data_IF_716765342799
#
_entry.id   IF_716765342799
#
_cell.length_a   1.000
_cell.length_b   1.000
_cell.length_c   1.000
_cell.angle_alpha   90.00
_cell.angle_beta   90.00
_cell.angle_gamma   90.00
#
_symmetry.space_group_name_H-M   'P 1'
#
loop_
_entity.id
_entity.type
_entity.pdbx_description
1 polymer ?
#
# COMPACT_ATOMS: atom_id res chain seq x y z
N UNK A 1 -10.87 -2.88 -21.14
CA UNK A 1 -10.38 -4.06 -20.91
C UNK A 1 -8.78 -3.92 -19.84
N UNK A 2 -8.99 -3.10 -18.82
CA UNK A 2 -7.89 -2.30 -17.91
C UNK A 2 -8.31 -1.60 -16.84
N UNK A 3 -9.91 -1.49 -16.77
CA UNK A 3 -10.42 -1.17 -15.27
C UNK A 3 -10.19 -1.86 -13.81
N UNK A 4 -10.43 -3.20 -13.87
CA UNK A 4 -10.71 -4.06 -13.29
C UNK A 4 -8.72 -4.41 -12.44
N UNK A 5 -7.70 -3.88 -13.23
CA UNK A 5 -6.37 -3.86 -12.35
C UNK A 5 -6.44 -2.81 -11.81
N UNK A 6 -6.96 -1.51 -12.34
CA UNK A 6 -7.02 -0.10 -11.23
C UNK A 6 -7.49 -0.38 -9.89
N UNK A 7 -8.44 -1.64 -9.77
CA UNK A 7 -9.17 -1.51 -8.80
C UNK A 7 -8.13 -2.12 -7.57
N UNK A 8 -7.74 -3.32 -8.39
CA UNK A 8 -6.52 -4.24 -7.66
C UNK A 8 -5.67 -3.70 -7.30
N UNK A 9 -5.02 -3.10 -8.34
CA UNK A 9 -3.84 -1.68 -7.88
C UNK A 9 -4.03 -0.82 -6.91
N UNK A 10 -5.27 -0.27 -6.46
CA UNK A 10 -5.55 0.72 -5.45
C UNK A 10 -5.86 -0.02 -4.23
N UNK A 11 -6.22 -1.27 -4.42
CA UNK A 11 -6.62 -1.93 -3.17
C UNK A 11 -5.16 -2.52 -2.57
N UNK A 12 -4.52 -3.27 -3.46
CA UNK A 12 -3.11 -3.24 -2.97
C UNK A 12 -1.95 -2.20 -2.47
N UNK A 13 -2.42 -1.05 -3.22
CA UNK A 13 -1.38 -0.06 -2.92
C UNK A 13 -1.86 0.74 -1.24
N UNK A 14 -3.02 0.63 -1.47
CA UNK A 14 -3.41 1.10 -0.12
C UNK A 14 -3.29 0.45 1.67
N UNK A 15 -3.12 -1.39 0.92
CA UNK A 15 -3.11 -2.05 2.25
C UNK A 15 -1.65 -2.07 2.01
N UNK A 16 -0.52 -1.73 1.16
CA UNK A 16 0.93 -1.42 1.31
C UNK A 16 1.40 0.06 2.15
N UNK A 17 0.60 0.77 2.11
CA UNK A 17 0.53 1.99 2.78
C UNK A 17 0.20 1.66 4.17
N UNK A 18 -0.89 0.92 4.27
CA UNK A 18 -1.48 0.54 5.98
C UNK A 18 -0.46 0.15 6.98
N UNK A 19 0.22 -0.90 6.11
CA UNK A 19 1.40 -1.56 6.48
C UNK A 19 2.18 -0.87 7.28
N UNK A 20 2.50 0.13 6.19
CA UNK A 20 3.95 0.67 6.62
C UNK A 20 3.60 2.07 7.91
N UNK A 21 2.02 2.13 7.81
CA UNK A 21 1.36 3.25 8.95
C UNK A 21 1.93 2.25 10.06
N UNK A 22 0.92 0.90 10.41
CA UNK A 22 0.94 -0.02 11.77
C UNK A 22 2.38 -0.09 11.88
N UNK A 23 3.78 -0.54 10.91
CA UNK A 23 4.62 -0.40 11.73
C UNK A 23 5.69 0.82 12.35
N UNK A 24 4.74 1.65 12.28
CA UNK A 24 5.02 2.96 13.08
C UNK A 24 6.36 3.75 12.67
N UNK A 25 6.55 3.49 10.87
CA UNK A 25 6.87 4.66 10.00
C UNK A 25 7.58 6.09 10.46
N UNK A 26 8.38 6.67 10.05
CA UNK A 26 8.30 7.94 11.17
C UNK A 26 7.89 8.92 10.47
N UNK A 27 7.22 9.92 10.62
CA UNK A 27 7.28 10.89 9.80
C UNK A 27 6.10 10.33 9.04
N UNK A 28 4.93 9.35 8.91
CA UNK A 28 4.20 8.66 8.09
C UNK A 28 2.98 9.93 7.58
N UNK A 29 2.52 10.39 8.94
CA UNK A 29 0.88 11.28 8.54
C UNK A 29 1.62 12.82 7.58
N UNK A 30 3.06 13.20 7.94
CA UNK A 30 3.82 14.22 7.04
C UNK A 30 4.12 13.77 5.21
N UNK A 31 4.43 12.55 5.66
CA UNK A 31 4.97 11.82 4.12
C UNK A 31 3.62 11.25 3.17
N UNK A 32 2.63 11.21 3.75
CA UNK A 32 1.27 11.03 3.60
C UNK A 32 0.26 12.32 2.86
N UNK A 33 0.61 13.50 3.63
CA UNK A 33 -0.33 14.17 3.03
C UNK A 33 0.39 15.08 1.89
N UNK A 34 2.04 14.92 1.68
CA UNK A 34 2.68 15.39 0.78
C UNK A 34 2.47 14.71 -0.38
N UNK A 35 2.24 13.17 -0.46
CA UNK A 35 1.96 12.26 -1.35
C UNK A 35 0.93 12.56 -1.96
N UNK A 36 -0.10 13.02 -1.16
CA UNK A 36 -1.73 13.40 -1.93
C UNK A 36 -1.68 14.57 -2.23
N UNK A 37 -1.14 15.69 -1.93
CA UNK A 37 -0.84 16.63 -2.53
C UNK A 37 -0.27 16.85 -3.89
N UNK A 38 1.24 15.80 -3.97
CA UNK A 38 1.32 15.47 -5.44
C UNK A 38 0.70 14.86 -6.01
N UNK A 39 -0.35 14.47 -5.99
CA UNK A 39 -1.34 14.03 -7.19
C UNK A 39 -1.01 13.12 -7.78
N UNK A 40 -1.34 13.15 -9.44
CA UNK A 40 -0.47 12.34 -10.57
C UNK A 40 0.50 13.23 -11.01
N UNK A 41 0.86 13.90 -10.66
CA UNK A 41 2.13 15.02 -10.89
C UNK A 41 3.14 14.15 -11.29
N UNK A 42 3.31 12.89 -10.35
CA UNK A 42 4.60 12.41 -10.53
C UNK A 42 4.14 10.82 -9.70
N UNK A 43 5.30 9.86 -10.62
CA UNK A 43 5.21 8.42 -10.95
C UNK A 43 4.94 7.81 -9.57
N UNK A 44 3.87 6.87 -9.83
CA UNK A 44 3.81 5.84 -8.25
C UNK A 44 5.11 5.25 -7.91
N UNK A 45 5.98 4.87 -8.35
CA UNK A 45 7.66 4.67 -7.84
C UNK A 45 8.22 6.30 -6.93
N UNK A 46 7.74 7.13 -7.77
CA UNK A 46 8.39 8.68 -6.48
C UNK A 46 7.31 9.11 -5.49
N UNK A 47 6.24 8.63 -5.91
CA UNK A 47 5.43 9.06 -4.64
C UNK A 47 5.37 8.28 -3.82
N UNK A 48 5.87 6.47 -3.85
CA UNK A 48 6.10 5.36 -2.97
C UNK A 48 7.52 5.01 -2.10
N UNK A 49 8.40 5.79 -2.82
CA UNK A 49 9.98 5.73 -2.19
C UNK A 49 10.38 6.67 -0.51
N UNK A 50 9.43 7.14 -0.64
CA UNK A 50 9.19 8.24 1.05
C UNK A 50 9.07 7.21 1.99
N UNK A 51 8.23 6.24 1.50
CA UNK A 51 7.59 4.88 2.46
C UNK A 51 8.52 3.75 2.02
N UNK A 52 9.81 3.65 1.80
CA UNK A 52 10.36 2.59 1.25
C UNK A 52 9.63 1.25 0.27
N UNK A 53 8.89 1.97 0.09
CA UNK A 53 7.77 0.94 -0.96
C UNK A 53 8.23 1.30 -2.46
N UNK A 54 8.17 0.09 -3.12
CA UNK A 54 8.36 -0.09 -4.46
C UNK A 54 7.62 -0.77 -5.38
N UNK A 55 6.45 -0.40 -6.20
CA UNK A 55 5.84 -1.05 -6.63
C UNK A 55 6.25 -1.78 -8.07
N UNK A 56 7.31 -2.09 -8.70
CA UNK A 56 8.17 -2.63 -9.63
C UNK A 56 8.83 -3.97 -8.80
N UNK A 57 8.78 -3.80 -7.41
CA UNK A 57 9.27 -4.94 -6.64
C UNK A 57 8.23 -5.93 -6.43
N UNK A 58 8.46 -7.51 -6.75
CA UNK A 58 7.34 -8.18 -6.20
C UNK A 58 7.28 -8.42 -4.92
N UNK A 59 8.23 -7.83 -4.10
CA UNK A 59 8.01 -7.65 -2.88
C UNK A 59 6.79 -7.18 -2.28
N UNK A 60 6.52 -6.09 -2.88
CA UNK A 60 5.47 -5.08 -2.20
C UNK A 60 4.22 -5.40 -2.71
N UNK A 61 4.08 -6.40 -3.70
CA UNK A 61 2.75 -6.99 -4.24
C UNK A 61 2.36 -8.27 -3.01
N UNK A 62 3.34 -9.15 -2.58
CA UNK A 62 3.39 -9.65 -1.51
C UNK A 62 2.86 -9.50 -0.20
N UNK A 63 3.37 -8.28 0.19
CA UNK A 63 2.61 -7.07 1.19
C UNK A 63 1.24 -7.14 1.20
N UNK A 64 1.46 -6.29 0.12
CA UNK A 64 -0.42 -6.42 0.21
C UNK A 64 -1.38 -7.90 -0.03
N UNK A 65 -0.94 -9.05 -0.41
CA UNK A 65 -1.44 -10.13 -0.56
C UNK A 65 -1.73 -10.11 1.30
N UNK A 66 -0.30 -10.13 2.27
CA UNK A 66 0.05 -10.90 3.44
C UNK A 66 -1.38 -10.52 4.14
N UNK A 67 -0.93 -9.04 4.14
CA UNK A 67 -2.62 -8.42 5.02
C UNK A 67 -3.70 -8.74 4.65
N UNK A 68 -4.25 -9.59 3.70
CA UNK A 68 -5.20 -9.35 3.49
C UNK A 68 -5.05 -11.11 3.59
N UNK A 69 -4.76 -11.87 3.85
CA UNK A 69 -3.81 -13.12 4.46
C UNK A 69 -4.42 -12.89 5.73
N UNK A 70 -3.59 -12.34 6.37
CA UNK A 70 -4.10 -11.48 7.85
C UNK A 70 -5.44 -10.95 8.59
N UNK A 71 -6.32 -10.95 7.28
CA UNK A 71 -7.69 -10.52 7.70
C UNK A 71 -8.32 -11.82 7.81
N UNK A 72 -8.25 -12.85 6.64
CA UNK A 72 -8.92 -14.24 6.95
C UNK A 72 -8.52 -15.47 7.78
N UNK A 73 -7.25 -14.63 8.15
CA UNK A 73 -6.65 -15.61 9.44
C UNK A 73 -7.54 -15.18 11.00
N UNK A 74 -7.72 -13.88 10.66
CA UNK A 74 -8.43 -13.25 11.89
C UNK A 74 -9.57 -13.30 12.39
N UNK A 75 -10.59 -13.81 10.87
CA UNK A 75 -12.19 -14.21 10.64
C UNK A 75 -11.86 -15.91 11.00
N UNK A 76 -11.34 -16.67 10.14
CA UNK A 76 -11.20 -17.98 10.74
C UNK A 76 -11.21 -17.90 12.65
N UNK A 77 -10.40 -17.42 13.01
CA UNK A 77 -9.70 -17.81 14.31
C UNK A 77 -11.14 -17.09 15.28
N UNK A 78 -11.84 -16.08 14.59
CA UNK A 78 -13.12 -15.54 15.43
C UNK A 78 -14.41 -16.09 15.25
N UNK A 79 -14.38 -17.44 14.57
CA UNK A 79 -15.62 -18.09 14.58
C UNK A 79 -15.73 -19.42 15.43
#
# INVERSE_FOLDING_TARGET
PFYVYAYAFGDCLVNALYSVFESGHPGFQRKYLDMLRAGGTKRYNELLAPFGLNAAEPAFWKRGLDVIAGFIDELEAAG
#
